data_IF_492051922138
#
_entry.id   IF_492051922138
#
_cell.length_a   1.000
_cell.length_b   1.000
_cell.length_c   1.000
_cell.angle_alpha   90.00
_cell.angle_beta   90.00
_cell.angle_gamma   90.00
#
_symmetry.space_group_name_H-M   'P 1'
#
loop_
_entity.id
_entity.type
_entity.pdbx_description
1 polymer ?
#
# COMPACT_ATOMS: atom_id res chain seq x y z
N UNK A 1 -18.49 15.92 2.20
CA UNK A 1 -18.16 17.49 1.56
C UNK A 1 -17.44 17.02 0.13
N UNK A 2 -17.40 18.12 -0.61
CA UNK A 2 -16.81 18.14 -1.49
C UNK A 2 -15.46 18.85 -1.80
N UNK A 3 -14.19 18.43 -2.35
CA UNK A 3 -13.08 19.71 -2.11
C UNK A 3 -12.52 19.47 -3.52
N UNK A 4 -12.41 20.61 -4.39
CA UNK A 4 -11.14 20.66 -5.34
C UNK A 4 -9.82 20.76 -4.98
N UNK A 5 -8.81 20.43 -5.32
CA UNK A 5 -7.23 19.88 -4.77
C UNK A 5 -6.22 20.17 -6.21
N UNK A 6 -5.47 20.41 -5.72
CA UNK A 6 -4.53 20.24 -6.43
C UNK A 6 -3.99 17.98 -7.11
N UNK A 7 -4.15 17.99 -8.38
CA UNK A 7 -4.37 16.24 -8.80
C UNK A 7 -3.28 15.64 -8.00
N UNK A 8 -1.79 16.53 -8.45
CA UNK A 8 -0.78 16.06 -7.25
C UNK A 8 -0.89 15.45 -5.58
N UNK A 9 -1.53 16.58 -5.11
CA UNK A 9 -2.30 16.40 -3.72
C UNK A 9 -3.01 15.29 -3.33
N UNK A 10 -3.74 15.08 -4.07
CA UNK A 10 -4.87 14.12 -3.44
C UNK A 10 -4.13 12.09 -3.22
N UNK A 11 -2.41 12.13 -3.72
CA UNK A 11 -2.12 11.17 -3.41
C UNK A 11 -1.62 10.52 -2.06
N UNK A 12 -1.40 12.18 -1.31
CA UNK A 12 -1.07 12.16 0.16
C UNK A 12 -2.27 11.79 1.26
N UNK A 13 -3.27 12.09 0.41
CA UNK A 13 -4.56 11.77 1.27
C UNK A 13 -5.61 10.07 0.50
N UNK A 14 -5.25 10.26 -0.27
CA UNK A 14 -5.96 9.02 -1.31
C UNK A 14 -4.76 8.13 -1.88
N UNK A 15 -3.75 7.62 -1.22
CA UNK A 15 -2.93 6.80 -1.99
C UNK A 15 -3.48 5.25 -2.35
N UNK A 16 -2.70 5.19 -3.76
CA UNK A 16 -3.08 4.08 -4.20
C UNK A 16 -2.03 3.30 -4.36
N UNK A 17 -0.80 2.64 -3.42
CA UNK A 17 -0.30 2.09 -3.09
C UNK A 17 0.39 2.60 -1.87
N UNK A 18 0.76 1.42 -0.56
CA UNK A 18 1.38 1.39 0.47
C UNK A 18 2.90 2.35 0.39
N UNK A 19 3.39 2.72 -0.61
CA UNK A 19 4.21 3.74 -0.26
C UNK A 19 4.36 5.51 -0.15
N UNK A 20 3.02 5.87 -0.29
CA UNK A 20 1.91 6.75 0.02
C UNK A 20 1.02 6.56 1.46
N UNK A 21 1.30 5.48 1.75
CA UNK A 21 -0.09 5.37 2.80
C UNK A 21 1.08 5.67 4.59
N UNK A 22 1.18 6.74 4.33
CA UNK A 22 1.74 8.01 5.21
C UNK A 22 0.51 8.09 6.42
N UNK A 23 0.93 8.98 7.04
CA UNK A 23 0.42 9.56 8.90
C UNK A 23 -1.00 10.13 7.90
N UNK A 24 -0.68 11.25 7.13
CA UNK A 24 -1.72 11.47 6.60
C UNK A 24 -2.95 11.17 5.97
N UNK A 25 -2.78 9.58 5.21
CA UNK A 25 -3.53 8.93 4.76
C UNK A 25 -4.01 7.87 5.97
N UNK A 26 -3.41 7.52 6.97
CA UNK A 26 -3.96 6.81 7.82
C UNK A 26 -5.13 7.66 8.51
N UNK A 27 -4.76 9.05 8.72
CA UNK A 27 -5.57 10.09 9.14
C UNK A 27 -6.83 10.17 8.74
N UNK A 28 -6.74 10.17 7.46
CA UNK A 28 -7.97 10.18 6.16
C UNK A 28 -8.74 8.64 6.54
N UNK A 29 -7.84 7.52 6.86
CA UNK A 29 -8.57 6.62 7.18
C UNK A 29 -9.34 6.18 8.93
N UNK A 30 -8.90 6.62 9.84
CA UNK A 30 -9.80 6.88 10.71
C UNK A 30 -10.78 7.93 10.87
N UNK A 31 -10.73 8.93 9.60
CA UNK A 31 -11.33 10.10 9.60
C UNK A 31 -12.81 10.23 8.99
N UNK A 32 -12.76 9.35 8.47
CA UNK A 32 -13.92 9.12 7.11
C UNK A 32 -14.03 7.60 6.89
N UNK A 33 -15.45 8.35 6.91
CA UNK A 33 -16.14 6.94 6.20
C UNK A 33 -15.62 6.16 4.72
N UNK A 34 -15.74 7.72 3.71
CA UNK A 34 -14.91 7.37 2.52
C UNK A 34 -14.51 8.91 2.35
N UNK A 35 -13.42 8.61 1.66
CA UNK A 35 -12.42 9.73 0.45
C UNK A 35 -12.57 9.18 -0.50
N UNK A 36 -13.09 9.57 -1.51
CA UNK A 36 -13.49 9.36 -2.94
C UNK A 36 -12.97 10.30 -4.17
N UNK A 37 -12.07 9.86 -5.17
CA UNK A 37 -12.02 10.68 -6.32
C UNK A 37 -13.47 10.63 -7.46
N UNK A 38 -14.25 11.92 -7.18
CA UNK A 38 -15.41 12.26 -7.97
C UNK A 38 -14.71 12.69 -9.42
N UNK A 39 -13.32 13.25 -9.58
CA UNK A 39 -12.95 13.44 -10.70
C UNK A 39 -11.76 13.96 -10.98
N UNK A 40 -10.67 13.58 -11.68
CA UNK A 40 -9.22 13.93 -11.47
C UNK A 40 -8.18 13.83 -12.65
N UNK A 41 -7.20 13.24 -13.28
CA UNK A 41 -6.50 13.37 -14.07
C UNK A 41 -6.54 11.47 -14.01
N UNK A 42 -6.72 11.53 -15.43
CA UNK A 42 -5.77 9.88 -15.34
C UNK A 42 -4.83 9.62 -15.94
N UNK A 43 -4.28 8.48 -15.26
CA UNK A 43 -3.16 8.13 -15.44
C UNK A 43 -2.85 7.71 -16.44
N UNK A 44 -3.39 7.49 -17.36
CA UNK A 44 -2.55 7.04 -18.77
C UNK A 44 -2.57 8.47 -19.65
N UNK A 45 -3.38 9.67 -19.21
CA UNK A 45 -2.90 10.59 -20.06
C UNK A 45 -1.63 11.36 -18.81
N UNK A 46 -1.13 10.94 -18.56
CA UNK A 46 0.85 11.63 -18.19
C UNK A 46 1.52 10.94 -19.69
N UNK A 47 2.38 12.43 -19.69
CA UNK A 47 3.37 12.15 -20.59
C UNK A 47 4.50 11.51 -19.62
N UNK A 48 4.84 10.39 -19.12
CA UNK A 48 5.38 9.59 -18.34
C UNK A 48 6.53 10.38 -18.56
N UNK A 49 6.86 11.40 -17.67
CA UNK A 49 8.58 11.16 -17.57
C UNK A 49 9.08 10.47 -16.50
N UNK A 50 10.30 10.14 -16.79
CA UNK A 50 10.95 8.91 -15.40
C UNK A 50 10.51 9.84 -14.28
N UNK A 51 10.89 11.23 -14.03
CA UNK A 51 10.42 11.73 -12.69
C UNK A 51 9.25 11.65 -12.36
N UNK A 52 8.30 11.63 -13.21
CA UNK A 52 6.72 11.46 -12.77
C UNK A 52 6.59 10.25 -12.51
N UNK A 53 7.33 9.22 -13.34
CA UNK A 53 6.75 7.76 -12.97
C UNK A 53 7.24 7.32 -11.49
N UNK A 54 8.72 8.31 -11.18
CA UNK A 54 9.22 7.92 -9.40
C UNK A 54 8.22 8.15 -8.32
N UNK A 55 7.48 9.54 -8.57
CA UNK A 55 6.48 9.96 -8.21
C UNK A 55 5.08 8.66 -8.17
N UNK A 56 4.64 8.05 -8.94
CA UNK A 56 3.96 7.70 -9.17
C UNK A 56 3.39 6.31 -8.67
N UNK A 57 4.88 5.58 -8.03
CA UNK A 57 4.28 4.49 -7.12
C UNK A 57 3.43 3.33 -7.65
N UNK A 58 4.38 2.75 -8.18
CA UNK A 58 3.17 2.15 -8.99
C UNK A 58 2.96 0.88 -8.02
N UNK A 59 1.94 0.09 -7.84
CA UNK A 59 1.66 -1.17 -7.69
C UNK A 59 0.78 -2.33 -8.74
N UNK A 60 0.76 -3.09 -8.29
CA UNK A 60 0.26 -4.64 -9.12
C UNK A 60 -0.30 -4.18 -10.16
N UNK A 61 -0.64 -4.54 -11.42
CA UNK A 61 -1.62 -3.91 -12.58
C UNK A 61 -2.68 -4.93 -11.88
N UNK A 62 -2.77 -6.24 -11.67
CA UNK A 62 -4.25 -6.77 -11.41
C UNK A 62 -5.06 -6.37 -10.10
N UNK A 63 -3.89 -5.79 -9.08
CA UNK A 63 -4.83 -5.31 -8.28
C UNK A 63 -5.34 -3.79 -8.39
N UNK A 64 -5.17 -2.89 -9.57
CA UNK A 64 -5.99 -2.14 -9.94
C UNK A 64 -7.13 -2.22 -10.82
N UNK A 65 -7.02 -3.15 -11.83
CA UNK A 65 -7.89 -4.12 -12.60
C UNK A 65 -8.91 -4.21 -11.53
N UNK A 66 -8.73 -5.36 -10.38
CA UNK A 66 -9.96 -5.83 -9.60
C UNK A 66 -10.14 -5.10 -8.65
N UNK A 67 -9.68 -3.55 -8.29
CA UNK A 67 -10.21 -2.64 -7.73
C UNK A 67 -11.17 -2.19 -8.51
N UNK A 68 -10.39 -2.04 -9.69
CA UNK A 68 -11.94 -1.47 -10.76
C UNK A 68 -13.26 -1.87 -10.85
N UNK A 69 -12.65 -3.18 -11.43
CA UNK A 69 -14.09 -3.78 -11.63
C UNK A 69 -14.73 -3.97 -9.87
N UNK A 70 -14.18 -4.60 -8.87
CA UNK A 70 -15.00 -4.11 -7.65
C UNK A 70 -15.76 -3.13 -7.12
N UNK A 71 -15.43 -1.82 -8.19
CA UNK A 71 -16.10 -0.82 -8.12
C UNK A 71 -17.01 -0.35 -9.35
N UNK A 72 -16.76 -0.99 -9.49
CA UNK A 72 -17.76 -1.36 -10.82
C UNK A 72 -19.04 -2.08 -10.72
N UNK A 73 -18.69 -3.30 -10.27
CA UNK A 73 -20.08 -4.02 -8.97
C UNK A 73 -20.88 -3.28 -8.26
N UNK A 74 -20.20 -2.52 -7.21
CA UNK A 74 -20.56 -1.74 -6.01
C UNK A 74 -21.45 -0.42 -7.04
N UNK A 75 -20.93 -0.04 -7.76
CA UNK A 75 -21.82 1.17 -8.85
C UNK A 75 -22.98 0.45 -9.78
N UNK A 76 -23.21 -0.76 -10.21
CA UNK A 76 -24.05 -1.47 -10.22
C UNK A 76 -24.62 -1.99 -9.49
N UNK A 77 -24.41 -2.57 -8.38
CA UNK A 77 -25.53 -2.80 -6.97
C UNK A 77 -25.97 -1.42 -6.29
N UNK A 78 -25.83 -0.04 -6.64
CA UNK A 78 -25.93 0.79 -6.23
C UNK A 78 -26.85 1.34 -7.43
N UNK A 79 -27.18 1.11 -8.41
CA UNK A 79 -27.72 1.81 -9.08
C UNK A 79 -26.94 2.77 -9.70
N UNK A 80 -25.65 3.33 -9.72
CA UNK A 80 -25.05 4.68 -10.04
C UNK A 80 -24.51 3.99 -11.50
N UNK A 81 -24.80 5.18 -12.23
CA UNK A 81 -24.12 5.33 -13.54
C UNK A 81 -22.70 4.88 -14.03
N UNK A 82 -22.45 4.31 -15.13
CA UNK A 82 -20.90 4.74 -15.45
C UNK A 82 -20.27 5.86 -15.98
N UNK A 83 -19.14 5.71 -15.79
CA UNK A 83 -18.97 7.47 -16.86
C UNK A 83 -19.11 7.33 -18.06
N UNK A 84 -19.78 8.34 -18.28
CA UNK A 84 -20.04 8.60 -20.22
C UNK A 84 -18.58 8.67 -20.84
N UNK A 85 -18.34 7.78 -21.76
CA UNK A 85 -17.22 7.26 -22.82
C UNK A 85 -16.12 8.44 -22.74
N UNK A 86 -16.55 9.20 -22.94
CA UNK A 86 -15.71 10.43 -23.42
C UNK A 86 -14.56 11.07 -22.41
N UNK A 87 -15.39 10.86 -20.59
CA UNK A 87 -15.17 11.36 -19.41
C UNK A 87 -14.65 9.80 -18.99
N UNK A 88 -14.46 8.54 -19.30
CA UNK A 88 -13.94 7.59 -18.96
C UNK A 88 -12.52 7.57 -18.84
N UNK A 89 -11.92 7.15 -17.59
CA UNK A 89 -10.65 6.89 -17.72
C UNK A 89 -10.38 5.06 -18.38
N UNK A 90 -9.20 5.65 -18.65
CA UNK A 90 -8.57 4.63 -19.57
C UNK A 90 -8.59 3.04 -18.74
N UNK A 91 -8.60 3.10 -17.64
CA UNK A 91 -8.52 2.02 -16.50
C UNK A 91 -9.75 1.44 -16.58
N UNK A 92 -10.88 2.30 -16.64
CA UNK A 92 -12.14 1.69 -16.24
C UNK A 92 -12.74 1.14 -17.44
N UNK A 93 -12.31 1.97 -18.83
CA UNK A 93 -12.72 1.48 -20.34
C UNK A 93 -12.05 0.02 -20.58
N UNK A 94 -10.58 -0.61 -20.50
CA UNK A 94 -9.42 -1.09 -19.95
C UNK A 94 -10.62 -2.97 -19.00
N UNK A 95 -11.15 -2.76 -18.32
CA UNK A 95 -12.01 -3.78 -17.33
C UNK A 95 -12.93 -3.64 -17.95
N UNK A 96 -13.80 -2.82 -18.32
CA UNK A 96 -15.20 -3.01 -19.06
C UNK A 96 -15.03 -3.77 -20.38
N UNK A 97 -13.93 -3.60 -21.01
CA UNK A 97 -14.01 -4.42 -22.36
C UNK A 97 -12.98 -5.76 -22.17
N UNK A 98 -12.05 -5.97 -21.30
CA UNK A 98 -11.26 -6.85 -20.93
C UNK A 98 -11.67 -8.32 -20.14
N UNK A 99 -11.81 -7.23 -18.68
CA UNK A 99 -11.97 -7.95 -17.28
C UNK A 99 -13.33 -7.88 -16.76
N UNK A 100 -14.36 -8.48 -17.70
CA UNK A 100 -15.82 -8.47 -16.93
C UNK A 100 -16.24 -9.60 -15.98
N UNK A 101 -14.85 -11.07 -16.38
CA UNK A 101 -15.50 -11.67 -15.00
C UNK A 101 -15.11 -11.59 -13.66
N UNK A 102 -15.73 -12.44 -12.63
CA UNK A 102 -15.74 -12.47 -11.41
C UNK A 102 -14.82 -12.88 -10.39
N UNK A 103 -13.70 -13.41 -10.60
CA UNK A 103 -12.73 -14.38 -10.56
C UNK A 103 -11.34 -13.36 -10.32
N UNK A 104 -10.71 -13.78 -8.40
CA UNK A 104 -9.83 -13.13 -8.54
C UNK A 104 -9.15 -12.83 -9.48
N UNK A 105 -8.30 -11.83 -9.67
CA UNK A 105 -7.04 -11.66 -10.68
C UNK A 105 -5.61 -11.24 -9.52
N UNK A 106 -5.55 -10.65 -9.06
CA UNK A 106 -4.70 -10.76 -8.22
C UNK A 106 -3.90 -11.35 -7.14
N UNK A 107 -2.91 -11.90 -7.68
CA UNK A 107 -1.94 -13.05 -6.81
C UNK A 107 -2.65 -14.38 -7.61
N UNK A 108 -3.45 -14.25 -8.61
CA UNK A 108 -3.47 -15.50 -9.32
C UNK A 108 -2.98 -15.26 -11.05
N UNK A 109 -2.71 -13.94 -11.33
CA UNK A 109 -1.76 -14.03 -12.30
C UNK A 109 -0.71 -13.19 -11.83
N UNK A 110 0.45 -13.19 -12.59
CA UNK A 110 1.91 -13.02 -12.15
C UNK A 110 1.93 -11.50 -12.30
N UNK A 111 2.69 -11.24 -11.27
CA UNK A 111 2.27 -9.45 -10.81
C UNK A 111 2.85 -8.83 -12.15
N UNK A 112 2.27 -7.73 -12.60
CA UNK A 112 2.79 -6.91 -13.33
C UNK A 112 2.85 -5.55 -12.71
N UNK A 113 4.13 -5.21 -12.79
CA UNK A 113 4.55 -3.89 -12.09
C UNK A 113 5.06 -2.82 -13.54
N UNK A 114 4.28 -1.79 -13.62
CA UNK A 114 4.98 -0.39 -14.61
C UNK A 114 6.27 0.25 -14.17
N UNK A 115 7.14 -0.36 -15.07
CA UNK A 115 8.50 0.40 -14.61
C UNK A 115 8.98 1.52 -16.10
N UNK A 116 9.63 2.26 -15.40
CA UNK A 116 10.29 3.36 -16.74
C UNK A 116 10.74 3.13 -18.13
N UNK A 117 11.74 1.85 -17.85
CA UNK A 117 12.46 1.14 -18.95
C UNK A 117 11.56 1.08 -19.80
N UNK A 118 10.48 0.39 -19.55
CA UNK A 118 9.04 -0.84 -20.46
C UNK A 118 9.14 0.20 -21.38
N UNK A 119 8.38 1.75 -21.42
CA UNK A 119 8.27 2.58 -22.42
C UNK A 119 9.64 2.98 -23.01
N UNK A 120 10.48 2.59 -22.94
CA UNK A 120 11.79 2.80 -23.27
C UNK A 120 12.20 1.51 -24.32
N UNK A 121 11.72 0.55 -23.72
CA UNK A 121 11.88 -0.62 -24.44
C UNK A 121 10.96 -1.27 -25.69
N UNK A 122 9.83 -0.52 -25.75
CA UNK A 122 8.72 -1.04 -26.16
C UNK A 122 9.07 0.43 -27.78
N UNK A 123 9.44 1.84 -27.34
CA UNK A 123 9.98 2.37 -28.29
C UNK A 123 11.64 1.65 -29.53
N UNK A 124 11.73 1.41 -28.68
CA UNK A 124 13.34 0.72 -29.58
C UNK A 124 13.32 -0.84 -30.26
N UNK A 125 12.28 -1.47 -29.55
CA UNK A 125 11.33 -2.30 -30.63
C UNK A 125 10.68 -1.79 -31.46
N UNK A 126 9.58 -0.78 -31.79
CA UNK A 126 8.84 -0.19 -32.59
C UNK A 126 9.71 0.20 -33.52
N UNK A 127 11.01 0.89 -32.95
CA UNK A 127 12.15 1.48 -34.14
C UNK A 127 12.80 0.70 -34.70
N UNK A 128 13.45 -1.07 -33.82
CA UNK A 128 13.95 -1.82 -34.39
C UNK A 128 12.75 -2.79 -35.79
N UNK A 129 11.57 -2.92 -35.49
CA UNK A 129 10.40 -3.21 -36.53
C UNK A 129 10.36 -2.89 -37.36
N UNK A 130 10.34 -1.16 -37.67
CA UNK A 130 10.74 0.04 -38.54
C UNK A 130 11.45 0.09 -39.38
N UNK A 131 12.80 -1.17 -39.04
CA UNK A 131 14.58 -0.63 -39.39
C UNK A 131 15.09 0.48 -39.47
N UNK A 132 14.40 1.37 -38.55
CA UNK A 132 15.20 2.26 -38.20
C UNK A 132 15.80 2.81 -36.81
N UNK A 133 16.40 1.33 -36.10
CA UNK A 133 17.85 1.26 -35.37
C UNK A 133 19.01 1.24 -35.54
N UNK A 134 19.17 1.13 -36.77
CA UNK A 134 20.31 0.76 -37.31
C UNK A 134 20.58 -0.53 -37.47
N UNK A 135 22.13 -0.40 -37.49
CA UNK A 135 23.05 -1.59 -37.64
C UNK A 135 23.03 -2.53 -36.75
N UNK A 136 22.86 -4.03 -36.27
CA UNK A 136 22.87 -4.69 -34.99
C UNK A 136 24.12 -4.62 -34.43
N UNK A 137 25.11 -3.90 -34.18
CA UNK A 137 25.87 -2.98 -33.86
C UNK A 137 25.87 -1.61 -32.82
N UNK A 138 24.49 -1.08 -33.09
CA UNK A 138 24.30 0.22 -33.18
C UNK A 138 23.94 0.65 -31.63
N UNK A 139 24.49 2.03 -31.09
CA UNK A 139 24.07 2.14 -29.68
C UNK A 139 22.38 1.28 -29.71
N UNK A 140 21.51 2.05 -30.44
CA UNK A 140 20.19 1.59 -29.96
C UNK A 140 20.09 0.07 -29.64
N UNK A 141 20.30 -0.84 -30.69
CA UNK A 141 20.54 -2.00 -30.29
C UNK A 141 21.29 -2.38 -29.26
N UNK A 142 22.05 -2.34 -28.88
CA UNK A 142 22.99 -2.44 -27.68
C UNK A 142 21.66 -2.08 -26.49
N UNK A 143 21.60 -1.13 -26.36
CA UNK A 143 20.32 -0.18 -25.20
C UNK A 143 19.15 -1.29 -25.50
N UNK A 144 18.53 -2.08 -26.36
CA UNK A 144 17.56 -2.65 -26.47
C UNK A 144 17.80 -3.92 -26.36
N UNK A 145 19.34 -4.70 -26.24
CA UNK A 145 19.22 -5.67 -26.00
C UNK A 145 19.64 -5.59 -24.30
N UNK A 146 20.42 -4.59 -23.73
CA UNK A 146 20.06 -4.85 -22.25
C UNK A 146 18.96 -4.64 -21.40
N UNK A 147 17.71 -3.73 -22.07
CA UNK A 147 16.60 -3.61 -21.45
C UNK A 147 16.14 -4.97 -21.33
N UNK A 148 16.15 -5.78 -22.54
CA UNK A 148 15.38 -7.07 -22.73
C UNK A 148 16.01 -8.09 -21.90
N UNK A 149 17.30 -7.67 -21.52
CA UNK A 149 17.87 -8.92 -20.43
C UNK A 149 17.20 -8.22 -18.93
N UNK A 150 17.16 -7.58 -18.82
CA UNK A 150 16.71 -6.45 -17.83
C UNK A 150 15.50 -6.80 -17.20
N UNK A 151 14.60 -6.85 -18.62
CA UNK A 151 12.98 -7.31 -18.64
C UNK A 151 12.51 -9.16 -18.05
N UNK A 152 13.77 -9.93 -18.53
CA UNK A 152 13.94 -11.54 -18.48
C UNK A 152 14.31 -11.57 -16.90
N UNK A 153 15.27 -10.45 -16.76
CA UNK A 153 15.44 -11.29 -14.93
C UNK A 153 14.58 -10.23 -13.72
N UNK A 154 14.06 -9.58 -14.38
CA UNK A 154 13.07 -8.77 -13.59
C UNK A 154 11.84 -9.77 -13.47
N UNK A 155 11.04 -10.48 -14.77
CA UNK A 155 10.33 -11.09 -14.50
C UNK A 155 10.56 -12.62 -13.66
N UNK A 156 12.09 -13.15 -13.56
CA UNK A 156 12.40 -14.03 -12.81
C UNK A 156 12.44 -13.52 -11.46
N UNK A 157 12.91 -12.59 -10.89
CA UNK A 157 12.72 -12.19 -9.70
C UNK A 157 10.55 -12.09 -9.24
N UNK A 158 10.05 -11.17 -9.66
CA UNK A 158 9.02 -11.27 -9.81
C UNK A 158 8.23 -12.75 -9.74
N UNK A 159 8.75 -14.10 -10.22
CA UNK A 159 8.27 -15.18 -10.05
C UNK A 159 8.50 -15.51 -9.11
N UNK A 160 9.89 -15.75 -8.15
CA UNK A 160 10.12 -15.84 -7.02
C UNK A 160 9.07 -15.18 -6.24
N UNK A 161 9.28 -14.06 -6.31
CA UNK A 161 8.11 -13.16 -5.59
C UNK A 161 6.44 -13.81 -5.06
N UNK A 162 6.03 -13.88 -6.28
CA UNK A 162 4.95 -14.65 -6.41
C UNK A 162 4.50 -15.95 -5.96
N UNK A 163 5.56 -17.16 -5.57
CA UNK A 163 5.91 -17.92 -5.46
C UNK A 163 5.90 -17.81 -3.71
N UNK A 164 7.00 -16.81 -3.14
CA UNK A 164 6.81 -16.87 -1.67
C UNK A 164 4.94 -15.85 -1.24
N UNK A 165 4.76 -15.25 -2.01
CA UNK A 165 3.54 -14.60 -1.93
C UNK A 165 2.35 -15.39 -1.64
N UNK A 166 2.05 -16.48 -2.41
CA UNK A 166 1.04 -17.78 -2.58
C UNK A 166 1.72 -18.95 -1.57
N UNK A 167 3.22 -18.93 -1.17
CA UNK A 167 3.46 -20.27 0.23
C UNK A 167 2.66 -19.10 1.24
N UNK A 168 3.17 -17.99 1.52
CA UNK A 168 2.76 -17.13 2.90
C UNK A 168 0.61 -17.41 2.89
N UNK A 169 0.80 -17.57 1.55
CA UNK A 169 -1.25 -16.93 1.97
C UNK A 169 -1.42 -18.84 2.31
N UNK A 170 -1.21 -19.47 1.87
CA UNK A 170 -1.21 -20.98 1.74
C UNK A 170 -1.14 -21.92 3.49
N UNK A 171 -0.06 -21.27 4.05
CA UNK A 171 0.14 -21.43 5.41
C UNK A 171 -0.15 -20.54 5.99
N UNK A 172 -1.08 -19.38 5.88
CA UNK A 172 -1.90 -18.55 6.82
C UNK A 172 -3.33 -18.88 6.50
N UNK A 173 -4.13 -19.76 5.28
CA UNK A 173 -4.71 -20.62 5.13
C UNK A 173 -5.31 -21.79 6.36
N UNK A 174 -3.92 -22.62 6.00
CA UNK A 174 -3.63 -23.98 6.42
C UNK A 174 -3.57 -24.13 7.91
N UNK A 175 -2.91 -22.75 8.36
CA UNK A 175 -3.06 -22.50 9.84
C UNK A 175 -4.58 -21.91 10.46
N UNK A 176 -5.04 -21.60 9.56
CA UNK A 176 -6.48 -21.09 10.40
C UNK A 176 -7.47 -21.59 10.01
N UNK A 177 -7.37 -22.33 9.13
CA UNK A 177 -7.96 -23.74 9.23
C UNK A 177 -8.16 -24.91 10.15
N UNK A 178 -7.12 -25.30 10.82
CA UNK A 178 -6.61 -26.02 11.52
C UNK A 178 -6.18 -27.44 10.93
N UNK A 179 -5.66 -27.11 9.43
CA UNK A 179 -5.04 -28.26 8.99
C UNK A 179 -3.91 -28.07 9.39
N UNK A 180 -3.15 -27.71 10.17
CA UNK A 180 -1.32 -27.63 10.19
C UNK A 180 -1.41 -27.73 12.02
N UNK A 181 -0.68 -28.44 12.69
CA UNK A 181 -0.65 -28.29 14.13
C UNK A 181 0.47 -27.50 13.95
N UNK A 182 0.23 -27.03 15.61
CA UNK A 182 1.34 -25.47 15.93
C UNK A 182 3.12 -25.97 15.74
N UNK A 183 3.19 -27.20 15.83
CA UNK A 183 4.94 -27.32 15.35
C UNK A 183 5.20 -27.26 14.07
N UNK A 184 3.64 -27.88 13.34
CA UNK A 184 4.61 -28.04 11.68
C UNK A 184 3.70 -26.90 11.41
N UNK A 185 3.53 -25.75 11.59
CA UNK A 185 3.16 -24.26 11.24
C UNK A 185 4.78 -23.50 11.77
N UNK A 186 5.31 -23.31 13.06
CA UNK A 186 6.19 -23.17 13.17
C UNK A 186 7.69 -23.73 12.20
N UNK A 187 7.42 -24.98 12.36
CA UNK A 187 8.77 -25.25 11.40
C UNK A 187 8.95 -24.84 9.82
N UNK A 188 7.53 -24.93 8.90
CA UNK A 188 6.77 -24.27 7.93
C UNK A 188 7.29 -22.41 7.40
N UNK A 189 6.99 -22.26 8.89
CA UNK A 189 7.27 -20.15 8.62
C UNK A 189 8.53 -19.85 9.07
N UNK A 190 9.21 -21.26 9.79
CA UNK A 190 10.47 -20.45 9.99
C UNK A 190 11.30 -20.75 8.50
N UNK A 191 10.75 -21.85 8.00
CA UNK A 191 11.80 -22.07 6.45
C UNK A 191 11.25 -20.61 5.69
N UNK A 192 10.14 -20.21 5.51
CA UNK A 192 9.62 -19.56 4.85
C UNK A 192 10.84 -18.29 5.12
N UNK A 193 10.49 -17.78 6.49
CA UNK A 193 11.45 -16.52 7.23
C UNK A 193 12.88 -16.52 6.57
N UNK A 194 13.42 -17.95 6.60
CA UNK A 194 14.83 -18.04 6.15
C UNK A 194 14.82 -17.57 4.72
N UNK A 195 14.10 -18.37 3.61
CA UNK A 195 13.62 -18.03 2.34
C UNK A 195 14.05 -16.79 1.79
N UNK A 196 12.54 -15.42 2.90
CA UNK A 196 12.96 -14.53 2.51
C UNK A 196 14.07 -13.69 3.13
N UNK A 197 14.80 -14.31 4.13
CA UNK A 197 15.99 -13.65 4.94
C UNK A 197 17.14 -13.67 3.70
N UNK A 198 16.89 -15.05 2.75
CA UNK A 198 18.37 -15.09 1.68
C UNK A 198 17.74 -14.13 0.65
N UNK A 199 16.73 -13.38 0.27
CA UNK A 199 16.43 -12.68 -0.45
C UNK A 199 17.31 -11.08 -0.95
N UNK A 200 18.47 -11.50 -1.49
CA UNK A 200 18.99 -9.54 -1.99
C UNK A 200 18.18 -8.76 -1.22
N UNK A 201 19.22 -7.44 -0.77
CA UNK A 201 18.28 -6.58 -0.02
C UNK A 201 17.70 -5.34 -0.76
N UNK A 202 18.03 -5.35 -2.26
CA UNK A 202 17.16 -4.67 -3.37
C UNK A 202 15.47 -5.45 -3.55
N UNK A 203 16.14 -6.79 -3.42
CA UNK A 203 14.80 -7.57 -4.03
C UNK A 203 13.91 -7.85 -2.62
N UNK A 204 14.31 -7.73 -1.45
CA UNK A 204 13.79 -8.09 -0.22
C UNK A 204 12.72 -6.82 0.14
N UNK A 205 13.14 -5.60 -0.57
CA UNK A 205 12.26 -4.29 -0.04
C UNK A 205 11.44 -4.08 -1.43
N UNK A 206 11.69 -4.80 -2.48
CA UNK A 206 10.90 -4.84 -3.84
C UNK A 206 9.40 -6.16 -3.18
N UNK A 207 10.05 -7.16 -2.81
CA UNK A 207 9.00 -8.40 -2.20
C UNK A 207 7.73 -7.22 -1.33
N UNK A 208 8.70 -7.01 -0.10
CA UNK A 208 7.95 -6.44 1.09
C UNK A 208 6.95 -5.20 -0.03
N UNK A 209 7.38 -4.95 -1.00
CA UNK A 209 6.43 -3.85 -1.57
C UNK A 209 5.42 -4.44 -2.06
N UNK A 210 5.12 -5.65 -2.95
CA UNK A 210 4.25 -5.96 -3.85
C UNK A 210 3.73 -7.02 -2.91
N UNK A 211 4.33 -7.90 -1.79
CA UNK A 211 3.32 -8.41 -1.03
C UNK A 211 2.45 -7.63 0.15
N UNK A 212 3.01 -6.50 1.02
CA UNK A 212 2.71 -4.99 1.71
C UNK A 212 1.07 -4.70 0.80
N UNK A 213 1.34 -4.70 -0.43
CA UNK A 213 0.03 -3.96 -1.14
C UNK A 213 -0.63 -4.92 -1.53
N UNK A 214 -0.28 -6.49 -1.84
CA UNK A 214 -1.43 -7.66 -1.76
C UNK A 214 -2.42 -7.40 -0.93
N UNK A 215 -1.66 -7.73 0.23
CA UNK A 215 -1.84 -8.11 1.63
C UNK A 215 -3.49 -6.81 2.09
N UNK A 216 -2.53 -5.44 1.72
CA UNK A 216 -3.78 -4.34 2.07
C UNK A 216 -4.90 -4.70 1.09
N UNK A 217 -4.96 -5.05 0.23
CA UNK A 217 -5.93 -5.22 -0.62
C UNK A 217 -6.70 -6.25 -0.65
N UNK A 218 -6.25 -7.36 0.34
CA UNK A 218 -6.93 -8.82 0.35
C UNK A 218 -7.43 -8.35 1.86
N UNK A 219 -7.36 -7.74 2.36
CA UNK A 219 -8.17 -7.40 3.73
C UNK A 219 -9.71 -7.06 3.56
N UNK A 220 -10.96 -7.42 4.28
CA UNK A 220 -11.88 -7.01 4.35
C UNK A 220 -12.72 -6.35 5.56
N UNK A 221 -12.76 -4.87 4.73
CA UNK A 221 -12.62 -4.54 3.77
C UNK A 221 -11.64 -3.68 3.38
N UNK A 222 -10.80 -3.77 2.43
CA UNK A 222 -9.60 -3.39 1.85
C UNK A 222 -9.03 -2.28 2.46
N UNK A 223 -7.74 -2.12 3.28
CA UNK A 223 -7.51 -0.80 3.77
C UNK A 223 -7.40 0.55 3.01
N UNK A 224 -7.23 0.61 2.01
CA UNK A 224 -6.97 2.06 1.46
C UNK A 224 -7.89 2.12 0.82
N UNK A 225 -8.46 3.57 1.22
CA UNK A 225 -9.84 3.76 0.84
C UNK A 225 -10.40 3.80 -0.44
N UNK A 226 -8.76 3.95 -1.40
CA UNK A 226 -8.88 4.25 -2.52
C UNK A 226 -9.72 2.73 -3.49
N UNK A 227 -9.28 1.96 -3.15
CA UNK A 227 -9.72 0.47 -3.04
C UNK A 227 -11.38 0.27 -2.66
N UNK A 228 -11.94 1.11 -1.52
CA UNK A 228 -13.61 1.23 -1.13
C UNK A 228 -13.82 1.94 -2.30
N UNK A 229 -13.68 3.16 -2.82
CA UNK A 229 -14.23 3.79 -3.75
C UNK A 229 -15.80 3.37 -4.06
N UNK A 230 -16.44 4.20 -4.04
CA UNK A 230 -17.84 3.92 -4.49
C UNK A 230 -18.24 4.10 -5.89
N UNK A 231 -17.37 4.29 -7.00
CA UNK A 231 -17.71 4.93 -7.94
C UNK A 231 -16.19 4.99 -8.33
N UNK A 232 -16.04 5.05 -10.51
CA UNK A 232 -15.10 5.21 -10.80
C UNK A 232 -14.82 6.62 -11.00
N UNK A 233 -13.73 7.45 -11.07
CA UNK A 233 -14.19 8.69 -10.94
C UNK A 233 -13.57 9.39 -12.45
N UNK A 234 -14.62 10.33 -12.91
CA UNK A 234 -14.24 11.12 -14.23
C UNK A 234 -13.19 11.57 -14.61
N UNK A 235 -12.91 11.02 -15.77
CA UNK A 235 -11.30 12.04 -16.59
C UNK A 235 -12.16 13.46 -17.05
N UNK A 236 -10.70 14.42 -16.21
CA UNK A 236 -10.80 15.74 -16.73
C UNK A 236 -9.82 16.26 -17.31
N UNK A 237 -9.92 16.94 -18.27
CA UNK A 237 -8.96 17.65 -19.87
C UNK A 237 -8.78 18.65 -19.12
N UNK A 238 -7.08 19.39 -19.51
CA UNK A 238 -6.92 20.22 -19.54
C UNK A 238 -7.93 21.40 -19.53
N UNK A 239 -8.93 21.55 -20.53
CA UNK A 239 -9.94 22.67 -21.34
C UNK A 239 -11.09 22.82 -19.98
N UNK A 240 -11.08 22.23 -19.12
CA UNK A 240 -12.39 22.21 -17.71
C UNK A 240 -11.70 23.21 -17.02
N UNK A 241 -10.96 23.85 -16.61
CA UNK A 241 -10.23 24.22 -15.75
C UNK A 241 -9.54 26.19 -16.41
N UNK A 242 -9.45 26.84 -15.63
CA UNK A 242 -8.78 28.20 -15.78
C UNK A 242 -8.30 28.15 -14.53
N UNK A 243 -6.75 28.77 -14.35
CA UNK A 243 -6.03 28.51 -15.37
C UNK A 243 -6.10 26.96 -15.69
N UNK A 244 -5.71 26.30 -17.01
CA UNK A 244 -5.57 25.45 -17.60
C UNK A 244 -5.01 24.03 -17.01
N UNK A 245 -5.14 24.11 -16.11
CA UNK A 245 -4.20 22.55 -14.90
C UNK A 245 -5.15 22.43 -14.24
N UNK A 246 -5.41 20.72 -14.71
CA UNK A 246 -6.35 19.60 -14.03
C UNK A 246 -5.89 19.61 -12.77
N UNK A 247 -7.43 19.54 -12.56
CA UNK A 247 -7.37 19.71 -10.89
C UNK A 247 -8.42 18.25 -10.40
N UNK A 248 -8.15 17.79 -8.79
CA UNK A 248 -8.66 16.41 -8.56
C UNK A 248 -10.06 16.98 -7.59
N UNK A 249 -11.38 16.65 -7.81
CA UNK A 249 -12.57 16.88 -6.95
C UNK A 249 -12.77 15.06 -6.33
N UNK A 250 -12.64 15.63 -5.06
CA UNK A 250 -12.79 14.99 -4.10
C UNK A 250 -14.43 14.59 -3.23
N UNK A 251 -14.73 13.83 -3.01
CA UNK A 251 -15.44 13.50 -2.05
C UNK A 251 -15.36 12.88 -0.36
N UNK A 252 -15.68 13.85 0.64
CA UNK A 252 -15.18 13.37 1.70
C UNK A 252 -16.13 13.48 2.37
N UNK A 253 -16.54 11.81 2.80
CA UNK A 253 -17.47 11.96 4.01
C UNK A 253 -16.95 11.56 5.39
N UNK A 254 -16.47 12.72 6.51
CA UNK A 254 -16.27 12.53 7.73
C UNK A 254 -17.21 11.28 8.60
N UNK A 255 -16.64 10.28 9.37
CA UNK A 255 -17.22 9.36 10.15
C UNK A 255 -16.53 10.10 11.91
N UNK A 256 -17.49 9.55 12.82
CA UNK A 256 -17.20 9.69 14.02
C UNK A 256 -16.31 8.70 14.47
N UNK A 257 -14.84 9.71 14.32
CA UNK A 257 -13.42 9.49 14.88
C UNK A 257 -13.73 8.40 16.25
N UNK A 258 -12.85 7.44 16.82
CA UNK A 258 -12.86 6.87 17.70
C UNK A 258 -12.74 7.98 19.11
N UNK A 259 -12.97 7.29 20.30
CA UNK A 259 -13.18 8.59 20.94
C UNK A 259 -11.95 9.37 21.62
N UNK A 260 -10.52 8.13 21.81
CA UNK A 260 -9.72 8.00 22.48
C UNK A 260 -8.82 9.36 21.36
N UNK A 261 -8.77 9.41 20.02
CA UNK A 261 -8.76 10.42 19.51
C UNK A 261 -8.62 11.57 19.49
N UNK A 262 -9.57 11.96 19.87
CA UNK A 262 -10.32 13.16 19.53
C UNK A 262 -10.01 13.81 21.11
N UNK A 263 -8.86 13.39 22.27
CA UNK A 263 -8.40 14.05 23.38
C UNK A 263 -7.20 14.40 23.22
N UNK A 264 -7.28 15.51 22.24
CA UNK A 264 -5.54 16.41 22.00
C UNK A 264 -5.90 17.78 22.60
N UNK A 265 -4.30 18.07 23.28
CA UNK A 265 -4.05 19.30 23.79
C UNK A 265 -4.14 19.06 25.28
N UNK A 266 -3.95 20.21 26.24
CA UNK A 266 -3.15 20.78 27.43
C UNK A 266 -4.87 20.40 28.29
N UNK A 267 -5.44 20.40 27.97
CA UNK A 267 -7.03 20.46 28.68
C UNK A 267 -7.68 19.37 28.74
N UNK A 268 -7.31 17.92 27.58
CA UNK A 268 -7.70 17.08 27.78
C UNK A 268 -6.35 16.13 28.48
N UNK A 269 -6.84 14.43 28.19
CA UNK A 269 -5.77 12.82 28.34
C UNK A 269 -5.00 13.17 28.02
N UNK A 270 -4.72 13.96 26.41
CA UNK A 270 -4.01 13.61 25.27
C UNK A 270 -3.20 13.01 24.86
N UNK A 271 -4.62 11.61 24.47
CA UNK A 271 -4.43 10.55 24.34
C UNK A 271 -4.44 10.24 22.71
N UNK A 272 -4.86 11.28 21.75
CA UNK A 272 -4.61 11.55 20.69
C UNK A 272 -3.61 12.25 20.19
N UNK A 273 -2.58 13.13 21.30
CA UNK A 273 -1.26 12.80 20.85
C UNK A 273 -0.34 11.99 21.73
N UNK A 274 -0.47 11.02 22.42
CA UNK A 274 0.32 10.19 22.77
C UNK A 274 0.39 9.12 21.74
N UNK A 275 -1.18 9.03 20.93
CA UNK A 275 -1.31 8.18 19.58
C UNK A 275 -0.37 8.63 18.58
N UNK A 276 -0.27 9.99 18.46
CA UNK A 276 0.32 10.31 17.06
C UNK A 276 1.68 9.93 17.35
N UNK A 277 2.38 9.97 18.50
CA UNK A 277 3.71 9.61 18.90
C UNK A 277 4.09 8.10 18.86
N UNK A 278 2.87 7.07 18.90
CA UNK A 278 2.98 5.94 18.78
C UNK A 278 2.92 5.82 16.96
N UNK A 279 2.32 6.31 16.62
CA UNK A 279 2.27 6.18 15.00
C UNK A 279 3.35 6.62 14.22
N UNK A 280 3.98 7.31 14.85
CA UNK A 280 5.11 7.87 14.28
C UNK A 280 6.65 6.81 14.81
N UNK A 281 6.51 6.61 16.17
CA UNK A 281 7.45 5.58 16.23
C UNK A 281 7.10 4.21 15.66
N UNK A 282 6.39 3.50 15.45
CA UNK A 282 5.91 2.24 14.63
C UNK A 282 6.31 2.50 13.17
N UNK A 283 5.62 4.06 12.73
CA UNK A 283 6.18 3.71 10.97
C UNK A 283 7.67 4.34 10.82
N UNK A 284 8.32 4.94 11.69
CA UNK A 284 10.07 5.08 11.53
C UNK A 284 10.60 3.80 10.97
N UNK A 285 10.09 2.42 11.75
CA UNK A 285 10.67 0.95 11.20
C UNK A 285 9.23 0.54 10.60
N UNK A 286 8.75 1.09 9.51
CA UNK A 286 7.68 0.68 9.22
C UNK A 286 6.99 -0.87 8.73
N UNK A 287 8.70 -1.66 8.06
CA UNK A 287 8.80 -2.83 7.57
C UNK A 287 9.07 -3.86 8.41
N UNK A 288 9.21 -3.40 9.94
CA UNK A 288 9.92 -4.32 10.81
C UNK A 288 8.22 -5.11 10.76
N UNK A 289 7.95 -5.98 11.95
CA UNK A 289 7.17 -6.55 12.96
C UNK A 289 6.63 -5.77 13.71
N UNK A 290 5.27 -5.79 14.03
CA UNK A 290 4.73 -4.82 14.82
C UNK A 290 5.44 -5.55 16.30
N UNK A 291 5.65 -6.66 16.87
CA UNK A 291 5.99 -6.97 18.25
C UNK A 291 7.87 -6.40 18.28
N UNK A 292 7.78 -6.07 16.82
CA UNK A 292 9.64 -5.40 17.12
C UNK A 292 9.66 -3.66 17.08
N UNK A 293 8.45 -3.22 16.66
CA UNK A 293 7.76 -1.78 16.37
C UNK A 293 7.61 -1.48 17.80
N UNK A 294 6.75 -1.99 18.85
CA UNK A 294 6.33 -2.03 19.82
C UNK A 294 7.61 -2.33 20.92
N UNK A 295 8.71 -2.95 20.71
CA UNK A 295 9.51 -2.75 21.57
C UNK A 295 10.98 -1.26 21.55
N UNK A 296 10.83 -0.97 20.18
CA UNK A 296 11.50 -0.03 20.50
C UNK A 296 10.85 1.09 20.62
N UNK A 297 9.11 1.43 20.77
CA UNK A 297 8.05 2.46 21.34
C UNK A 297 8.30 2.66 22.88
N UNK A 298 8.63 1.39 24.10
CA UNK A 298 9.05 1.56 25.09
C UNK A 298 9.19 0.27 25.53
N UNK A 299 10.05 0.08 27.01
CA UNK A 299 10.33 -1.38 27.49
C UNK A 299 9.26 -1.84 28.07
N UNK A 300 8.96 -3.03 27.84
CA UNK A 300 7.81 -3.90 28.14
C UNK A 300 6.91 -3.76 27.51
N UNK A 301 6.57 -3.00 26.39
CA UNK A 301 5.53 -2.42 25.12
C UNK A 301 5.01 -3.94 24.68
N UNK A 302 5.67 -4.30 24.14
CA UNK A 302 5.54 -5.71 22.94
C UNK A 302 4.51 -6.61 24.68
N UNK A 303 5.03 -6.81 25.59
CA UNK A 303 4.47 -7.58 26.59
C UNK A 303 2.89 -7.08 27.22
N UNK A 304 3.17 -5.70 27.55
CA UNK A 304 2.00 -4.52 28.00
C UNK A 304 1.04 -4.81 26.60
N UNK A 305 1.17 -4.92 25.28
CA UNK A 305 0.65 -4.68 24.65
C UNK A 305 -0.38 -5.74 23.37
N UNK A 306 1.02 -6.77 23.00
CA UNK A 306 0.28 -7.61 22.36
C UNK A 306 -0.67 -8.55 22.58
N UNK A 307 -0.74 -8.78 23.36
CA UNK A 307 -1.43 -10.13 24.06
C UNK A 307 -3.02 -9.60 24.23
N UNK A 308 -3.23 -8.31 23.96
CA UNK A 308 -4.73 -7.11 24.33
C UNK A 308 -4.65 -7.17 22.77
N UNK A 309 -4.38 -7.33 21.51
CA UNK A 309 -4.35 -6.89 20.34
C UNK A 309 -4.55 -8.33 19.08
N UNK A 310 -5.40 -9.00 19.55
CA UNK A 310 -6.02 -10.47 18.68
C UNK A 310 -6.12 -10.05 17.31
N UNK A 311 -6.25 -9.39 17.19
CA UNK A 311 -6.84 -8.70 15.39
C UNK A 311 -5.12 -8.96 14.86
N UNK A 312 -4.40 -8.62 15.12
CA UNK A 312 -2.94 -8.38 15.00
C UNK A 312 -2.54 -9.54 13.92
N UNK A 313 -3.02 -10.68 14.57
CA UNK A 313 -2.83 -12.26 14.53
C UNK A 313 -3.84 -13.21 13.56
N UNK A 314 -5.42 -12.59 13.36
CA UNK A 314 -6.22 -12.61 12.91
C UNK A 314 -6.76 -12.60 11.39
N UNK A 315 -6.34 -13.11 10.51
CA UNK A 315 -6.45 -13.30 8.84
C UNK A 315 -7.38 -12.95 8.35
N UNK A 316 -8.87 -12.76 9.03
CA UNK A 316 -10.22 -12.66 8.94
C UNK A 316 -10.12 -11.03 9.54
N UNK A 317 -9.37 -10.25 10.26
CA UNK A 317 -9.40 -9.06 10.59
C UNK A 317 -8.13 -8.30 10.13
N UNK A 318 -7.46 -9.39 8.92
CA UNK A 318 -6.31 -8.41 8.45
C UNK A 318 -4.52 -8.52 9.04
N UNK A 319 -5.00 -9.41 10.13
CA UNK A 319 -3.62 -9.66 10.57
C UNK A 319 -2.60 -11.04 9.98
N UNK A 320 -1.89 -11.47 10.63
CA UNK A 320 -0.74 -12.77 10.22
C UNK A 320 -0.75 -13.44 11.21
N UNK A 321 -0.81 -15.17 11.37
CA UNK A 321 -0.62 -15.86 12.41
C UNK A 321 0.88 -15.72 12.73
N UNK A 322 1.68 -16.06 11.72
CA UNK A 322 3.58 -15.84 11.60
C UNK A 322 3.64 -14.79 12.22
N UNK A 323 4.75 -15.05 13.35
CA UNK A 323 5.89 -13.71 13.54
C UNK A 323 6.82 -13.59 13.06
N UNK A 324 7.74 -12.45 13.32
CA UNK A 324 9.25 -11.88 12.67
C UNK A 324 8.57 -11.22 11.13
N UNK A 325 9.55 -12.06 10.72
CA UNK A 325 9.24 -11.83 8.67
C UNK A 325 8.32 -12.75 8.30
N UNK A 326 7.26 -12.60 8.99
CA UNK A 326 6.21 -13.69 8.41
C UNK A 326 5.08 -12.81 9.02
N UNK A 327 5.25 -12.01 10.33
CA UNK A 327 3.64 -11.26 10.36
C UNK A 327 3.60 -9.62 10.10
N UNK A 328 2.65 -9.32 10.50
CA UNK A 328 2.03 -8.24 10.41
C UNK A 328 3.33 -6.80 10.40
N UNK A 329 3.65 -6.02 9.37
CA UNK A 329 4.20 -4.61 9.73
C UNK A 329 3.39 -3.13 10.06
N UNK A 330 3.92 -2.62 10.87
CA UNK A 330 3.11 -1.22 11.14
C UNK A 330 2.34 -0.40 9.82
N UNK A 331 2.94 -0.23 8.46
CA UNK A 331 1.78 -0.01 7.24
C UNK A 331 0.91 -0.90 6.90
N UNK A 332 0.85 -2.18 7.26
CA UNK A 332 -0.15 -3.47 7.03
C UNK A 332 -1.28 -3.25 7.59
N UNK A 333 -1.28 -2.05 9.42
CA UNK A 333 -2.20 -1.90 10.02
C UNK A 333 -3.23 -1.14 9.62
N UNK A 334 -4.47 -2.19 9.53
CA UNK A 334 -5.79 -1.46 9.63
C UNK A 334 -6.16 -0.19 10.74
N UNK A 335 -7.71 0.42 10.53
CA UNK A 335 -7.71 0.82 11.34
C UNK A 335 -8.27 0.55 12.53
N UNK A 336 -9.04 -1.01 13.27
CA UNK A 336 -9.16 -1.62 13.83
C UNK A 336 -8.32 -2.08 14.44
N UNK A 337 -6.73 -2.56 13.68
CA UNK A 337 -5.75 -3.13 14.39
C UNK A 337 -5.56 -2.06 15.36
N UNK A 338 -5.11 -0.61 14.58
CA UNK A 338 -4.47 0.51 15.04
C UNK A 338 -5.33 1.04 16.28
N UNK A 339 -6.83 0.83 16.27
CA UNK A 339 -7.61 1.35 17.56
C UNK A 339 -7.00 0.00 18.93
N UNK A 340 -7.14 -1.31 18.61
CA UNK A 340 -6.67 -2.03 19.39
C UNK A 340 -5.16 -1.55 19.92
N UNK A 341 -4.35 -1.22 19.23
CA UNK A 341 -3.05 -0.94 19.86
C UNK A 341 -3.26 0.04 20.87
N UNK A 342 -4.01 1.37 20.68
CA UNK A 342 -4.44 2.27 21.29
C UNK A 342 -5.00 1.96 22.62
N UNK A 343 -5.73 0.89 22.41
CA UNK A 343 -7.01 0.64 23.82
C UNK A 343 -5.83 -0.23 24.86
N UNK A 344 -5.36 -0.75 23.73
CA UNK A 344 -4.10 -1.70 24.88
C UNK A 344 -3.53 -0.67 25.45
N UNK A 345 -2.37 0.11 24.56
CA UNK A 345 -1.17 1.08 25.44
C UNK A 345 -2.17 1.75 26.87
N UNK A 346 -3.05 2.47 26.74
CA UNK A 346 -4.05 2.79 27.43
C UNK A 346 -4.66 2.10 28.83
N UNK A 347 -4.93 0.88 28.59
CA UNK A 347 -4.85 -0.23 29.54
C UNK A 347 -3.46 -0.67 29.92
N UNK A 348 -2.37 -0.69 29.56
CA UNK A 348 -1.48 -0.97 29.79
C UNK A 348 -0.68 -0.28 31.09
N UNK A 349 -0.68 -1.10 32.60
CA UNK A 349 -0.61 -0.17 33.80
C UNK A 349 0.59 0.42 33.32
N UNK A 350 2.06 0.29 33.27
CA UNK A 350 3.22 0.56 33.35
C UNK A 350 3.28 1.23 32.09
N UNK A 351 2.75 1.78 30.99
CA UNK A 351 3.00 2.59 30.31
C UNK A 351 3.35 3.69 30.21
N UNK A 352 4.59 4.47 29.62
CA UNK A 352 4.86 5.99 29.65
C UNK A 352 4.23 7.12 29.86
N UNK A 353 4.04 8.12 30.27
CA UNK A 353 3.46 9.46 30.54
C UNK A 353 3.70 9.93 28.81
N UNK A 354 3.15 10.88 28.46
CA UNK A 354 3.22 11.21 27.17
C UNK A 354 4.64 12.38 27.26
N UNK A 355 5.01 12.65 28.29
CA UNK A 355 6.09 13.83 28.51
C UNK A 355 7.36 12.70 28.29
N UNK A 356 7.22 11.67 29.18
CA UNK A 356 8.31 10.46 28.53
C UNK A 356 8.53 10.04 27.37
N UNK A 357 7.06 9.77 26.48
CA UNK A 357 7.04 9.66 25.39
C UNK A 357 8.07 10.51 24.45
N UNK A 358 7.63 12.01 24.71
CA UNK A 358 8.54 12.94 23.75
C UNK A 358 9.82 13.12 24.10
N UNK A 359 10.56 12.51 25.77
CA UNK A 359 11.65 12.69 25.64
C UNK A 359 12.32 11.68 24.98
N UNK A 360 11.89 10.71 24.82
CA UNK A 360 12.09 9.34 23.95
C UNK A 360 12.84 9.58 22.43
N UNK A 361 11.45 9.94 21.90
CA UNK A 361 11.80 10.04 20.60
C UNK A 361 11.94 11.55 20.07
N UNK A 362 12.64 12.14 21.40
CA UNK A 362 13.51 13.52 21.17
C UNK A 362 15.43 12.89 20.89
N UNK A 363 15.48 11.73 21.49
CA UNK A 363 16.67 10.91 21.86
C UNK A 363 17.08 10.14 20.73
N UNK A 364 15.97 9.57 19.98
CA UNK A 364 16.17 8.60 19.21
C UNK A 364 16.45 9.58 17.77
N UNK A 365 16.15 10.85 17.82
CA UNK A 365 16.28 12.19 16.65
C UNK A 365 17.70 12.38 16.69
N UNK A 366 18.16 12.93 17.78
CA UNK A 366 19.53 12.83 18.31
C UNK A 366 20.82 12.20 17.97
N UNK A 367 20.67 10.97 18.18
CA UNK A 367 21.30 9.86 17.44
C UNK A 367 21.42 9.40 16.05
N UNK A 368 20.49 9.93 15.29
CA UNK A 368 20.42 10.01 13.96
C UNK A 368 21.12 10.30 12.89
N UNK A 369 22.15 11.66 13.70
CA UNK A 369 23.56 12.04 13.08
C UNK A 369 24.54 11.50 13.27
N UNK A 370 25.47 10.95 13.18
CA UNK A 370 26.47 11.27 11.82
C UNK A 370 26.64 11.16 10.18
N UNK A 371 26.62 11.86 9.64
CA UNK A 371 27.01 11.97 8.17
C UNK A 371 28.14 11.33 8.40
N UNK A 372 28.73 10.23 7.96
CA UNK A 372 29.80 9.92 7.65
C UNK A 372 29.86 10.17 6.02
N UNK A 373 31.22 10.59 5.48
CA UNK A 373 31.28 11.49 4.44
C UNK A 373 31.66 10.80 3.05
#
# INVERSE_FOLDING_TARGET
MLLWINDDDKRTFLPRSIQNRRKTALQAEFSCEHLAEVAGKDPASLKVTPEQLKKMYARDQWINIESSRNTLARMKAAGIKKPPSHRRMALTDEVMKNHTGTEPLAGKQSTHVVRPYLAELDELNRLAAEDKLGAPKSKGNARRAILANQLIRNEREVAVFDELIHEQQELTRLHSSGELTADEFAAREKAYSERVAALPKNSKADYHLLRDNYLLFRQDPPALLYDRRPWEPLRVEPGDFFPNVETALLDIQPKAMHPLLRTVGSESTVTGDIFDLIQRSMLSSSLDPVEDTLDKLWPGAREGILENCPSLRDPAKGGLPGTGPSGVCSRLLNEHQWMEILDAFMKWPFRPSHAELIGRLGDDLAVSDPLED
#
